data_IF_169695897826
#
_entry.id   IF_169695897826
#
_cell.length_a   1.000
_cell.length_b   1.000
_cell.length_c   1.000
_cell.angle_alpha   90.00
_cell.angle_beta   90.00
_cell.angle_gamma   90.00
#
_symmetry.space_group_name_H-M   'P 1'
#
loop_
_entity.id
_entity.type
_entity.pdbx_description
1 polymer ?
#
# COMPACT_ATOMS: atom_id res chain seq x y z
N UNK A 1 21.14 5.91 -6.73
CA UNK A 1 19.89 5.25 -7.81
C UNK A 1 19.75 3.68 -7.22
N UNK A 2 20.39 2.45 -7.09
CA UNK A 2 19.93 1.42 -7.45
C UNK A 2 19.42 1.01 -6.45
N UNK A 3 19.08 1.80 -5.37
CA UNK A 3 17.67 1.55 -3.95
C UNK A 3 16.78 1.92 -3.90
N UNK A 4 16.48 3.03 -5.14
CA UNK A 4 15.52 3.77 -5.40
C UNK A 4 14.73 2.75 -6.16
N UNK A 5 15.83 1.97 -7.29
CA UNK A 5 15.00 1.38 -8.05
C UNK A 5 15.05 0.01 -7.83
N UNK A 6 15.04 -0.29 -6.66
CA UNK A 6 14.80 -1.57 -5.97
C UNK A 6 13.58 -1.49 -5.48
N UNK A 7 13.19 -0.62 -5.11
CA UNK A 7 11.88 0.38 -3.56
C UNK A 7 10.89 0.25 -5.11
N UNK A 8 11.27 1.29 -6.01
CA UNK A 8 10.30 0.58 -6.86
C UNK A 8 9.83 -0.24 -7.69
N UNK A 9 10.91 -1.06 -7.85
CA UNK A 9 10.03 -2.50 -8.44
C UNK A 9 9.51 -3.16 -8.05
N UNK A 10 10.06 -3.39 -6.61
CA UNK A 10 9.20 -4.01 -5.41
C UNK A 10 8.03 -3.61 -5.13
N UNK A 11 7.69 -2.38 -5.49
CA UNK A 11 6.24 -1.45 -4.35
C UNK A 11 5.30 -1.84 -5.51
N UNK A 12 6.01 -1.51 -7.17
CA UNK A 12 5.51 -1.57 -8.26
C UNK A 12 4.87 -3.26 -8.26
N UNK A 13 5.38 -4.25 -8.05
CA UNK A 13 5.42 -5.63 -8.11
C UNK A 13 4.37 -5.56 -6.91
N UNK A 14 4.38 -5.39 -5.79
CA UNK A 14 3.35 -5.77 -4.92
C UNK A 14 1.99 -4.94 -5.08
N UNK A 15 1.95 -4.04 -5.40
CA UNK A 15 0.99 -2.94 -5.64
C UNK A 15 -0.01 -3.65 -6.88
N UNK A 16 0.71 -4.26 -7.73
CA UNK A 16 -0.10 -4.53 -9.45
C UNK A 16 -0.75 -5.89 -8.78
N UNK A 17 -2.09 -5.23 -9.66
CA UNK A 17 -3.44 -6.22 -10.06
C UNK A 17 -3.91 -6.26 -8.33
N UNK A 18 -3.84 -4.91 -7.23
CA UNK A 18 -4.50 -5.33 -5.81
C UNK A 18 -5.89 -4.28 -6.71
N UNK A 19 -7.09 -4.86 -5.35
CA UNK A 19 -8.66 -4.60 -5.05
C UNK A 19 -8.65 -2.72 -6.04
N UNK A 20 -7.70 -2.08 -5.38
CA UNK A 20 -7.38 -0.61 -5.34
C UNK A 20 -7.48 -0.55 -6.81
N UNK A 21 -6.20 -0.93 -7.61
CA UNK A 21 -6.58 -0.91 -9.09
C UNK A 21 -7.96 -1.42 -10.18
N UNK A 22 -8.47 -2.32 -9.56
CA UNK A 22 -9.74 -2.82 -10.37
C UNK A 22 -10.46 -1.42 -9.66
N UNK A 23 -10.88 -0.88 -8.85
CA UNK A 23 -12.06 0.05 -8.50
C UNK A 23 -11.86 1.38 -9.18
N UNK A 24 -9.99 1.26 -9.31
CA UNK A 24 -9.82 3.27 -9.79
C UNK A 24 -9.85 1.95 -11.57
N UNK A 25 -9.89 1.66 -12.35
CA UNK A 25 -10.35 1.08 -13.60
C UNK A 25 -11.90 1.47 -13.53
N UNK A 26 -12.90 0.48 -12.34
CA UNK A 26 -14.28 0.70 -12.62
C UNK A 26 -14.40 2.37 -12.69
N UNK A 27 -13.94 2.70 -11.93
CA UNK A 27 -14.30 4.54 -11.30
C UNK A 27 -14.00 5.40 -12.77
N UNK A 28 -13.16 4.74 -14.03
CA UNK A 28 -12.58 5.54 -14.69
C UNK A 28 -12.98 4.78 -16.18
N UNK A 29 -14.02 3.87 -15.91
CA UNK A 29 -14.84 3.15 -17.32
C UNK A 29 -16.30 3.57 -17.38
N UNK A 30 -16.66 4.66 -15.87
CA UNK A 30 -17.72 4.96 -15.49
C UNK A 30 -17.69 6.47 -16.74
N UNK A 31 -18.48 6.81 -17.30
CA UNK A 31 -18.73 7.71 -18.59
C UNK A 31 -18.84 9.21 -17.69
N UNK A 32 -19.63 9.23 -16.57
CA UNK A 32 -19.98 10.29 -15.83
C UNK A 32 -18.70 11.09 -15.27
N UNK A 33 -17.76 10.07 -15.20
CA UNK A 33 -16.67 10.47 -13.68
C UNK A 33 -15.19 10.93 -15.06
N UNK A 34 -14.68 12.24 -14.58
CA UNK A 34 -13.70 12.73 -15.09
C UNK A 34 -12.33 11.50 -15.09
N UNK A 35 -11.87 11.21 -16.12
CA UNK A 35 -10.80 10.00 -16.42
C UNK A 35 -9.89 10.79 -15.35
N UNK A 36 -9.22 12.11 -15.79
CA UNK A 36 -8.43 13.28 -15.30
C UNK A 36 -8.44 13.45 -14.26
N UNK A 37 -9.51 13.66 -13.62
CA UNK A 37 -10.44 13.45 -11.88
C UNK A 37 -9.90 12.35 -11.22
N UNK A 38 -10.02 11.24 -12.10
CA UNK A 38 -10.20 9.89 -11.28
C UNK A 38 -8.72 9.12 -11.13
N UNK A 39 -7.71 9.46 -12.34
CA UNK A 39 -5.99 9.74 -12.45
C UNK A 39 -5.92 10.38 -11.50
N UNK A 40 -5.86 11.51 -11.25
CA UNK A 40 -5.12 12.68 -9.85
C UNK A 40 -5.61 12.10 -8.44
N UNK A 41 -7.20 11.89 -8.59
CA UNK A 41 -7.20 11.34 -7.08
C UNK A 41 -6.55 10.15 -6.48
N UNK A 42 -6.32 9.01 -7.25
CA UNK A 42 -5.76 7.71 -7.28
C UNK A 42 -4.30 8.15 -7.41
N UNK A 43 -3.85 8.97 -7.74
CA UNK A 43 -2.61 9.01 -7.85
C UNK A 43 -2.31 9.59 -6.29
N UNK A 44 -3.03 10.69 -6.12
CA UNK A 44 -2.67 11.67 -4.81
C UNK A 44 -3.00 11.00 -3.40
N UNK A 45 -4.35 10.06 -3.60
CA UNK A 45 -4.28 9.17 -2.60
C UNK A 45 -3.49 8.08 -2.37
N UNK A 46 -3.04 7.27 -3.67
CA UNK A 46 -1.35 6.55 -3.21
C UNK A 46 -0.02 7.04 -2.60
N UNK A 47 0.07 8.22 -3.34
CA UNK A 47 1.28 9.33 -2.58
C UNK A 47 0.77 10.00 -1.34
N UNK A 48 0.28 10.17 -1.01
CA UNK A 48 -0.54 10.22 0.38
C UNK A 48 -0.42 9.14 1.22
N UNK A 49 -1.24 7.92 0.93
CA UNK A 49 -1.37 6.83 1.43
C UNK A 49 0.28 6.62 1.88
N UNK A 50 1.23 6.10 0.74
CA UNK A 50 2.93 6.14 1.18
C UNK A 50 3.47 6.87 1.78
N UNK A 51 2.92 8.31 1.86
CA UNK A 51 3.83 9.58 2.87
C UNK A 51 3.68 9.00 4.01
N UNK A 52 2.16 8.68 3.93
CA UNK A 52 1.82 8.77 5.97
C UNK A 52 2.71 6.90 6.74
N UNK A 53 2.43 6.06 5.37
CA UNK A 53 3.11 5.07 5.91
C UNK A 53 4.35 5.33 6.25
N UNK A 54 5.22 6.05 5.64
CA UNK A 54 6.87 5.87 5.48
C UNK A 54 7.30 7.25 6.63
N UNK A 55 6.01 8.02 7.19
CA UNK A 55 6.26 9.00 8.15
C UNK A 55 6.04 7.70 9.31
N UNK A 56 4.94 7.61 9.54
CA UNK A 56 4.28 7.02 10.64
C UNK A 56 5.68 5.73 11.18
N UNK A 57 6.27 4.94 9.93
CA UNK A 57 7.12 3.78 10.08
C UNK A 57 8.49 4.46 10.51
N UNK A 58 8.94 5.62 9.99
CA UNK A 58 10.13 6.45 10.22
C UNK A 58 10.28 6.88 11.76
N UNK A 59 9.15 7.61 12.30
CA UNK A 59 8.89 7.75 13.63
C UNK A 59 8.58 6.59 14.35
N UNK A 60 8.10 5.44 14.49
CA UNK A 60 7.93 4.34 14.71
C UNK A 60 9.62 3.88 15.46
N UNK A 61 10.22 3.44 13.79
CA UNK A 61 11.66 2.82 13.98
C UNK A 61 12.66 4.16 14.63
N UNK A 62 12.62 5.52 14.81
CA UNK A 62 13.06 6.35 15.51
C UNK A 62 13.32 5.34 17.44
N UNK A 63 11.75 5.19 18.08
CA UNK A 63 11.37 4.64 19.24
C UNK A 63 12.34 3.25 19.99
N UNK A 64 12.08 2.64 18.55
CA UNK A 64 11.85 1.15 18.39
C UNK A 64 13.34 0.10 17.78
N UNK A 65 13.40 -0.74 18.40
CA UNK A 65 15.01 -1.12 17.75
C UNK A 65 14.40 -2.41 16.95
N UNK A 66 15.07 -2.56 15.80
CA UNK A 66 15.17 -3.10 14.77
C UNK A 66 14.35 -4.56 14.93
N UNK A 67 14.98 -5.33 15.31
CA UNK A 67 14.25 -6.68 15.97
C UNK A 67 12.89 -6.65 16.53
N UNK A 68 13.01 -6.23 17.49
CA UNK A 68 11.34 -6.55 17.87
C UNK A 68 10.23 -5.96 16.55
N UNK A 69 10.68 -4.42 15.97
CA UNK A 69 10.02 -3.61 15.06
C UNK A 69 9.41 -5.01 13.82
N UNK A 70 10.81 -5.59 13.62
CA UNK A 70 10.24 -6.91 12.02
C UNK A 70 9.72 -7.64 12.76
N UNK A 71 9.89 -7.93 13.59
CA UNK A 71 8.95 -9.68 14.75
C UNK A 71 7.37 -9.16 14.73
N UNK A 72 7.36 -7.98 14.94
CA UNK A 72 5.93 -7.10 15.30
C UNK A 72 5.21 -7.56 13.85
N UNK A 73 5.59 -7.03 12.86
CA UNK A 73 5.51 -6.91 11.61
C UNK A 73 5.06 -7.74 11.01
N UNK A 74 6.06 -9.15 11.29
CA UNK A 74 5.93 -10.28 10.89
C UNK A 74 4.01 -11.11 11.33
N UNK A 75 4.24 -10.81 12.51
CA UNK A 75 3.19 -11.50 13.44
C UNK A 75 2.05 -10.83 13.15
N UNK A 76 2.01 -9.75 12.84
CA UNK A 76 0.64 -8.68 12.78
C UNK A 76 0.14 -9.31 10.67
N UNK A 77 1.07 -9.39 10.27
CA UNK A 77 0.88 -10.07 8.91
C UNK A 77 0.29 -11.33 8.26
N UNK A 78 1.13 -12.43 9.49
CA UNK A 78 0.45 -13.75 9.32
C UNK A 78 -0.91 -13.65 10.20
N UNK A 79 -1.22 -13.16 11.10
CA UNK A 79 -2.35 -12.54 12.05
C UNK A 79 -3.71 -12.24 11.06
N UNK A 80 -3.43 -11.05 10.01
CA UNK A 80 -4.16 -10.58 9.02
C UNK A 80 -4.16 -11.94 8.09
N UNK A 81 -3.66 -12.18 7.74
CA UNK A 81 -3.86 -13.50 6.58
C UNK A 81 -4.52 -14.50 7.04
N UNK A 82 -4.47 -14.51 8.07
CA UNK A 82 -5.34 -16.17 9.16
C UNK A 82 -6.68 -15.72 9.39
N UNK A 83 -6.84 -14.52 9.63
CA UNK A 83 -8.26 -13.85 9.41
C UNK A 83 -8.65 -13.46 8.50
N UNK A 84 -8.15 -13.42 7.34
CA UNK A 84 -8.74 -13.01 5.80
C UNK A 84 -9.02 -14.59 5.53
N UNK A 85 -7.93 -15.53 5.63
CA UNK A 85 -8.70 -16.82 5.31
C UNK A 85 -9.83 -17.39 5.59
N UNK A 86 -10.21 -16.92 7.35
CA UNK A 86 -11.16 -17.59 8.14
C UNK A 86 -12.18 -16.89 8.33
N UNK A 87 -12.29 -15.43 8.32
CA UNK A 87 -13.31 -14.46 8.60
C UNK A 87 -13.69 -14.63 6.70
N UNK A 88 -13.63 -15.06 5.83
CA UNK A 88 -14.04 -14.91 4.64
C UNK A 88 -14.46 -16.40 4.20
N UNK A 89 -15.26 -17.08 4.52
CA UNK A 89 -16.03 -18.34 3.67
C UNK A 89 -16.37 -17.92 2.25
#
# INVERSE_FOLDING_TARGET
>A
MRAYVAVFVSVFLAELGDKTQLATLFFAANQATSKLGVFLASAAALCLSAALAVLAGSYLGAWLPPRPLRVMAGVGFVAIGIWMVVARP
#
